data_IF_328305214905
#
_entry.id   IF_328305214905
#
_cell.length_a   1.000
_cell.length_b   1.000
_cell.length_c   1.000
_cell.angle_alpha   90.00
_cell.angle_beta   90.00
_cell.angle_gamma   90.00
#
_symmetry.space_group_name_H-M   'P 1'
#
loop_
_entity.id
_entity.type
_entity.pdbx_description
1 polymer ?
#
# COMPACT_ATOMS: atom_id res chain seq x y z
N UNK A 1 4.49 -13.80 15.33
CA UNK A 1 3.99 -13.27 14.52
C UNK A 1 3.09 -12.10 14.77
N UNK A 2 3.41 -10.84 14.52
CA UNK A 2 2.42 -9.94 15.40
C UNK A 2 1.54 -9.80 13.84
N UNK A 3 -0.04 -10.23 14.01
CA UNK A 3 -1.14 -10.13 13.35
C UNK A 3 -1.52 -8.33 13.65
N UNK A 4 -1.37 -7.92 12.64
CA UNK A 4 -2.28 -6.20 12.47
C UNK A 4 -3.64 -6.68 12.28
N UNK A 5 -4.03 -5.86 13.40
CA UNK A 5 -5.69 -5.62 13.23
C UNK A 5 -6.01 -5.82 12.38
N UNK A 6 -7.10 -6.39 12.00
CA UNK A 6 -8.03 -6.47 11.01
C UNK A 6 -8.97 -4.99 10.48
N UNK A 7 -8.22 -4.31 9.76
CA UNK A 7 -8.53 -2.77 9.36
C UNK A 7 -10.02 -2.83 8.54
N UNK A 8 -10.94 -2.37 9.13
CA UNK A 8 -12.22 -2.06 8.61
C UNK A 8 -12.43 -0.51 7.47
N UNK A 9 -13.47 -0.71 6.57
CA UNK A 9 -13.09 0.56 5.84
C UNK A 9 -12.94 1.68 6.33
N UNK A 10 -13.32 2.50 7.80
CA UNK A 10 -12.85 3.41 8.05
C UNK A 10 -11.49 3.95 8.28
N UNK A 11 -10.59 2.70 8.54
CA UNK A 11 -9.21 2.66 8.89
C UNK A 11 -8.40 2.89 7.26
N UNK A 12 -9.14 3.03 6.54
CA UNK A 12 -8.56 3.78 5.13
C UNK A 12 -6.98 4.51 5.43
N UNK A 13 -7.38 5.39 6.63
CA UNK A 13 -6.09 6.62 6.40
C UNK A 13 -5.07 5.69 6.92
N UNK A 14 -5.28 4.73 7.90
CA UNK A 14 -4.60 4.05 8.69
C UNK A 14 -3.75 3.23 7.87
N UNK A 15 -4.44 2.69 7.06
CA UNK A 15 -3.79 1.43 5.79
C UNK A 15 -2.90 2.31 5.08
N UNK A 16 -3.19 3.64 4.59
CA UNK A 16 -2.29 4.34 3.86
C UNK A 16 -1.02 4.38 4.27
N UNK A 17 -1.28 5.28 5.62
CA UNK A 17 0.38 5.74 6.36
C UNK A 17 0.95 4.53 6.99
N UNK A 18 0.41 3.38 6.75
CA UNK A 18 1.51 2.20 6.97
C UNK A 18 1.99 1.36 5.50
N UNK A 19 1.23 1.67 4.41
CA UNK A 19 1.90 1.74 2.66
C UNK A 19 2.65 2.43 3.14
N UNK A 20 2.64 3.72 3.78
CA UNK A 20 3.77 4.76 2.84
C UNK A 20 4.66 4.43 3.79
N UNK A 21 4.57 3.88 4.99
CA UNK A 21 5.57 3.42 5.61
C UNK A 21 6.65 2.70 5.28
N UNK A 22 5.96 1.50 4.88
CA UNK A 22 7.02 0.41 3.77
C UNK A 22 7.07 0.66 2.44
N UNK A 23 6.96 1.71 2.00
CA UNK A 23 7.31 2.23 0.45
C UNK A 23 8.68 3.33 1.10
N UNK A 24 8.28 3.94 2.19
CA UNK A 24 9.63 5.09 2.73
C UNK A 24 10.94 3.92 3.35
N UNK A 25 10.80 2.82 4.03
CA UNK A 25 11.57 1.44 4.69
C UNK A 25 12.03 0.62 3.25
N UNK A 26 11.30 0.25 2.25
CA UNK A 26 11.57 -0.51 1.24
C UNK A 26 11.92 0.63 0.08
N UNK A 27 12.72 1.14 -0.47
CA UNK A 27 12.58 2.24 -1.98
C UNK A 27 12.45 1.53 -3.24
N UNK A 28 12.38 0.34 -3.01
CA UNK A 28 11.93 -1.04 -4.06
C UNK A 28 11.07 -1.08 -4.11
N UNK A 29 10.70 -1.66 -5.69
CA UNK A 29 9.37 -1.80 -5.90
C UNK A 29 8.36 -2.66 -5.27
N UNK A 30 7.36 -2.19 -4.39
CA UNK A 30 6.70 -2.96 -3.59
C UNK A 30 5.04 -3.06 -4.14
N UNK A 31 5.10 -4.73 -4.74
CA UNK A 31 3.78 -4.98 -5.32
C UNK A 31 2.63 -4.93 -4.25
N UNK A 32 1.18 -4.86 -4.77
CA UNK A 32 0.12 -5.20 -3.97
C UNK A 32 0.48 -6.51 -3.49
N UNK A 33 0.64 -7.63 -3.84
CA UNK A 33 0.68 -8.82 -3.00
C UNK A 33 1.95 -8.65 -1.95
N UNK A 34 2.88 -8.16 -2.17
CA UNK A 34 4.19 -7.81 -1.14
C UNK A 34 3.28 -7.24 0.04
N UNK A 35 2.41 -6.26 -0.30
CA UNK A 35 1.88 -5.14 0.81
C UNK A 35 1.15 -5.96 1.39
N UNK A 36 0.14 -6.82 0.38
CA UNK A 36 -1.05 -7.70 1.05
C UNK A 36 -0.56 -8.42 2.07
N UNK A 37 0.82 -8.79 2.16
CA UNK A 37 1.40 -10.33 2.94
C UNK A 37 1.74 -9.42 4.03
N UNK A 38 2.37 -8.52 3.58
CA UNK A 38 3.25 -8.01 5.05
C UNK A 38 1.82 -7.03 5.91
N UNK A 39 1.11 -6.44 5.27
CA UNK A 39 -0.06 -5.81 6.29
C UNK A 39 -1.06 -7.02 6.60
N UNK A 40 -1.04 -8.16 6.05
CA UNK A 40 -2.29 -8.92 6.42
C UNK A 40 -3.30 -8.62 5.99
N UNK A 41 -3.66 -7.79 4.65
CA UNK A 41 -4.57 -7.03 4.30
C UNK A 41 -4.90 -7.69 2.97
N UNK A 42 -6.19 -7.45 2.58
CA UNK A 42 -6.53 -8.36 1.17
C UNK A 42 -6.21 -7.20 -0.08
N UNK A 43 -5.85 -7.46 -1.02
CA UNK A 43 -5.16 -7.11 -2.23
C UNK A 43 -5.76 -5.71 -2.81
N UNK A 44 -7.23 -6.14 -2.47
CA UNK A 44 -8.15 -5.12 -3.25
C UNK A 44 -8.23 -3.80 -2.45
N UNK A 45 -7.66 -4.13 -1.02
CA UNK A 45 -8.15 -2.96 -0.29
C UNK A 45 -6.79 -2.34 -0.05
N UNK A 46 -5.60 -2.94 -0.43
CA UNK A 46 -4.28 -2.12 -0.50
C UNK A 46 -4.63 -1.59 -1.77
N UNK A 47 -4.78 -2.09 -3.35
CA UNK A 47 -5.46 -1.55 -4.03
C UNK A 47 -6.05 -0.01 -4.15
N UNK A 48 -7.41 0.11 -3.53
CA UNK A 48 -7.85 0.62 -2.76
C UNK A 48 -6.86 1.93 -2.45
N UNK A 49 -6.36 1.58 -1.78
CA UNK A 49 -5.52 2.22 -0.47
C UNK A 49 -4.25 2.74 -1.66
N UNK A 50 -3.44 2.68 -2.59
CA UNK A 50 -2.82 2.88 -3.37
C UNK A 50 -3.47 3.89 -4.29
N UNK A 51 -4.64 3.13 -4.78
CA UNK A 51 -5.61 4.66 -5.88
C UNK A 51 -6.14 5.74 -5.03
N UNK A 52 -5.85 5.57 -3.57
CA UNK A 52 -6.22 7.10 -2.56
C UNK A 52 -4.77 7.69 -2.80
N UNK A 53 -3.66 7.24 -1.81
CA UNK A 53 -2.75 7.60 -1.85
C UNK A 53 -1.81 8.39 -3.30
N UNK A 54 -2.34 7.78 -4.41
CA UNK A 54 -1.91 8.06 -5.75
C UNK A 54 -2.89 9.25 -6.07
N UNK A 55 -3.92 9.76 -6.18
CA UNK A 55 -4.95 10.57 -6.49
C UNK A 55 -4.81 11.74 -5.21
N UNK A 56 -3.83 11.59 -3.98
CA UNK A 56 -3.30 12.51 -3.21
C UNK A 56 -2.45 12.75 -3.76
N UNK A 57 -1.59 12.28 -4.65
CA UNK A 57 0.17 12.73 -5.07
C UNK A 57 1.24 12.38 -3.81
N UNK A 58 0.87 11.42 -3.10
CA UNK A 58 2.00 10.83 -1.90
C UNK A 58 2.96 9.46 -2.83
N UNK A 59 1.78 8.89 -3.63
CA UNK A 59 2.68 7.89 -4.69
C UNK A 59 2.73 7.87 -6.45
N UNK A 60 3.42 7.64 -7.09
CA UNK A 60 3.00 7.50 -8.29
C UNK A 60 3.20 5.79 -8.37
N UNK A 61 2.31 4.85 -9.23
CA UNK A 61 1.77 4.10 -9.33
C UNK A 61 1.98 3.77 -10.69
N UNK A 62 3.43 3.33 -10.99
CA UNK A 62 3.83 3.06 -12.52
C UNK A 62 3.05 1.65 -13.25
N UNK A 63 2.00 1.72 -13.93
CA UNK A 63 1.20 0.57 -14.44
C UNK A 63 2.39 0.01 -15.96
N UNK A 64 2.66 -0.73 -15.27
CA UNK A 64 3.80 -1.73 -15.99
C UNK A 64 2.47 -3.51 -15.49
N UNK A 65 3.62 -4.81 -16.35
CA UNK A 65 3.33 -6.01 -15.70
C UNK A 65 3.07 -5.51 -14.52
N UNK A 66 4.25 -5.49 -13.74
CA UNK A 66 4.10 -4.90 -12.04
C UNK A 66 4.10 -3.46 -11.58
N UNK A 67 2.98 -3.50 -10.79
CA UNK A 67 2.79 -2.19 -10.57
C UNK A 67 4.10 -1.54 -9.66
N UNK A 68 4.80 -0.79 -10.08
CA UNK A 68 6.05 -0.29 -9.09
C UNK A 68 5.48 1.08 -8.26
N UNK A 69 6.03 1.43 -7.24
CA UNK A 69 5.46 2.71 -6.55
C UNK A 69 7.06 2.75 -6.87
N UNK A 70 6.84 4.48 -6.82
CA UNK A 70 8.20 5.36 -6.46
C UNK A 70 7.70 6.61 -6.14
N UNK A 71 8.43 7.20 -4.90
CA UNK A 71 8.22 8.40 -4.24
C UNK A 71 8.30 9.68 -5.35
N UNK A 72 7.76 10.54 -5.22
CA UNK A 72 7.48 11.87 -5.82
C UNK A 72 8.33 12.77 -5.63
#
# INVERSE_FOLDING_TARGET
>A
MPRHPRLTDRDIPELTALVLRLVLQSPDALTVNTLSTELGESPRRIQRTLTAAEAAGWIVTRTGKERRLTLS
#
